data_IF_696526970678
#
_entry.id   IF_696526970678
#
_cell.length_a   1.000
_cell.length_b   1.000
_cell.length_c   1.000
_cell.angle_alpha   90.00
_cell.angle_beta   90.00
_cell.angle_gamma   90.00
#
_symmetry.space_group_name_H-M   'P 1'
#
loop_
_entity.id
_entity.type
_entity.pdbx_description
1 polymer ?
#
# COMPACT_ATOMS: atom_id res chain seq x y z
N UNK A 1 17.24 -12.04 -4.40
CA UNK A 1 17.44 -10.21 -4.65
C UNK A 1 16.59 -9.27 -4.68
N UNK A 2 16.81 -8.38 -4.00
CA UNK A 2 15.70 -7.17 -3.34
C UNK A 2 15.76 -6.04 -4.37
N UNK A 3 17.13 -6.29 -5.57
CA UNK A 3 17.13 -5.10 -6.58
C UNK A 3 15.90 -4.28 -7.35
N UNK A 4 15.46 -3.40 -7.33
CA UNK A 4 14.52 -2.58 -7.89
C UNK A 4 15.23 -2.09 -9.54
N UNK A 5 14.63 -2.86 -10.74
CA UNK A 5 15.58 -2.89 -11.75
C UNK A 5 15.14 -1.79 -12.61
N UNK A 6 13.70 -1.14 -12.03
CA UNK A 6 13.17 -0.13 -12.65
C UNK A 6 13.24 1.61 -12.38
N UNK A 7 13.11 2.42 -13.34
CA UNK A 7 13.24 3.70 -12.76
C UNK A 7 12.63 4.10 -12.28
N UNK A 8 10.92 4.25 -12.68
CA UNK A 8 9.74 4.52 -12.73
C UNK A 8 8.36 3.38 -12.05
N UNK A 9 8.58 4.00 -11.37
CA UNK A 9 7.31 3.01 -10.90
C UNK A 9 6.50 2.58 -11.64
N UNK A 10 5.79 1.49 -11.76
CA UNK A 10 4.39 0.73 -12.77
C UNK A 10 3.02 1.22 -11.98
N UNK A 11 2.56 1.81 -12.42
CA UNK A 11 1.09 1.72 -12.04
C UNK A 11 0.00 2.34 -12.69
N UNK A 12 -1.20 2.26 -12.27
CA UNK A 12 -2.90 2.72 -13.03
C UNK A 12 -3.18 3.98 -11.63
N UNK A 13 -3.57 4.96 -12.59
CA UNK A 13 -4.13 6.07 -12.01
C UNK A 13 -5.59 5.77 -12.04
N UNK A 14 -6.48 6.22 -10.50
CA UNK A 14 -7.61 5.30 -10.37
C UNK A 14 -8.26 6.60 -9.83
N UNK A 15 -7.87 7.98 -9.49
CA UNK A 15 -8.24 8.98 -9.44
C UNK A 15 -7.31 10.43 -9.07
N UNK A 16 -8.40 11.03 -9.72
CA UNK A 16 -7.56 12.19 -9.47
C UNK A 16 -8.62 13.52 -9.42
N UNK A 17 -8.28 14.87 -8.66
CA UNK A 17 -8.91 16.06 -8.38
C UNK A 17 -7.81 16.93 -8.70
N UNK A 18 -8.84 18.34 -8.68
CA UNK A 18 -8.43 19.57 -9.53
C UNK A 18 -7.33 20.18 -8.12
N UNK A 19 -7.19 19.37 -7.57
CA UNK A 19 -6.29 19.99 -6.06
C UNK A 19 -4.95 19.46 -6.67
N UNK A 20 -4.65 18.04 -7.64
CA UNK A 20 -3.38 17.71 -7.96
C UNK A 20 -3.16 16.35 -7.03
N UNK A 21 -4.36 15.67 -6.49
CA UNK A 21 -4.40 14.95 -5.74
C UNK A 21 -4.50 13.94 -6.48
N UNK A 22 -4.09 13.00 -6.75
CA UNK A 22 -4.52 11.62 -7.39
C UNK A 22 -3.69 10.19 -6.23
N UNK A 23 -4.75 9.22 -6.66
CA UNK A 23 -4.60 7.89 -6.20
C UNK A 23 -4.32 6.96 -6.91
N UNK A 24 -3.09 5.82 -7.19
CA UNK A 24 -2.58 4.81 -7.95
C UNK A 24 -2.84 3.93 -7.40
N UNK A 25 -2.94 2.56 -8.49
CA UNK A 25 -2.42 1.16 -7.74
C UNK A 25 -0.87 0.96 -8.43
N UNK A 26 -0.97 0.78 -7.54
CA UNK A 26 0.87 0.34 -7.88
C UNK A 26 0.92 -0.69 -8.09
N UNK A 27 1.58 -1.22 -9.71
CA UNK A 27 2.20 -2.83 -9.89
C UNK A 27 3.56 -2.96 -9.54
N UNK A 28 4.57 -1.83 -10.01
CA UNK A 28 5.68 -2.52 -9.40
C UNK A 28 6.50 -0.63 -8.83
N UNK A 29 7.45 -1.10 -7.67
CA UNK A 29 7.86 0.61 -7.45
C UNK A 29 9.30 0.31 -7.86
N UNK A 30 9.39 2.02 -8.56
CA UNK A 30 10.59 2.21 -9.48
C UNK A 30 11.14 2.79 -8.47
N UNK A 31 12.35 3.64 -8.60
CA UNK A 31 13.50 4.08 -7.91
C UNK A 31 13.15 5.42 -7.79
N UNK A 32 12.80 5.98 -8.28
CA UNK A 32 11.93 7.64 -7.88
C UNK A 32 10.41 6.88 -7.26
N UNK A 33 10.24 6.00 -6.54
CA UNK A 33 9.39 6.53 -5.68
C UNK A 33 10.15 5.80 -4.07
N UNK A 34 10.67 5.35 -4.21
CA UNK A 34 11.39 4.12 -3.35
C UNK A 34 12.07 4.87 -1.68
N UNK A 35 12.72 5.97 -2.35
CA UNK A 35 13.20 6.79 -1.01
C UNK A 35 12.02 7.24 -0.54
N UNK A 36 10.67 8.08 -0.69
CA UNK A 36 9.26 8.84 0.13
C UNK A 36 9.02 7.61 0.15
N UNK A 37 8.88 6.53 -0.14
CA UNK A 37 8.01 5.06 0.49
C UNK A 37 8.73 5.05 1.88
N UNK A 38 10.16 4.87 1.82
CA UNK A 38 10.67 4.09 3.01
C UNK A 38 10.94 5.61 4.35
N UNK A 39 10.82 6.72 3.67
CA UNK A 39 10.55 7.80 4.61
C UNK A 39 9.37 7.54 5.87
N UNK A 40 8.43 7.42 4.59
CA UNK A 40 6.93 7.31 5.47
C UNK A 40 7.07 6.40 5.98
N UNK A 41 7.47 5.26 5.66
CA UNK A 41 7.26 3.75 6.80
C UNK A 41 8.00 4.15 7.94
N UNK A 42 9.20 4.73 7.91
CA UNK A 42 10.15 5.20 9.28
C UNK A 42 9.28 5.99 10.29
N UNK A 43 8.41 6.52 10.10
CA UNK A 43 7.02 7.29 10.46
C UNK A 43 6.46 6.22 11.12
N UNK A 44 6.05 5.75 10.54
CA UNK A 44 4.93 4.82 10.94
C UNK A 44 5.51 3.71 11.94
N UNK A 45 6.70 3.00 11.55
CA UNK A 45 7.63 2.25 12.57
C UNK A 45 7.75 2.87 13.75
N UNK A 46 7.67 4.49 13.85
CA UNK A 46 7.94 4.88 14.99
C UNK A 46 7.11 4.50 16.12
N UNK A 47 5.83 4.73 15.05
CA UNK A 47 4.30 4.52 16.38
C UNK A 47 4.10 2.90 16.34
N UNK A 48 4.19 1.75 15.62
CA UNK A 48 3.82 0.27 15.57
C UNK A 48 4.80 -0.44 15.63
N UNK A 49 6.11 -0.16 15.56
CA UNK A 49 7.40 -1.48 15.10
C UNK A 49 7.64 -1.34 13.97
N UNK A 50 8.83 -2.10 14.31
CA UNK A 50 9.54 -2.38 13.04
C UNK A 50 8.93 -3.16 12.00
N UNK A 51 7.90 -4.05 12.69
CA UNK A 51 7.20 -4.87 11.30
C UNK A 51 6.40 -3.84 10.41
N UNK A 52 6.68 -2.37 10.57
CA UNK A 52 5.99 -1.67 9.43
C UNK A 52 6.83 -0.67 8.82
N UNK A 53 7.92 -1.20 8.96
CA UNK A 53 8.98 -0.47 8.01
C UNK A 53 9.24 -1.24 6.86
N UNK A 54 9.14 0.03 5.49
CA UNK A 54 9.81 -0.74 4.38
C UNK A 54 11.02 -0.75 3.86
N UNK A 55 11.63 -1.97 3.35
CA UNK A 55 13.09 -1.27 2.82
C UNK A 55 13.10 -1.95 1.26
N UNK A 56 14.14 -1.82 1.02
CA UNK A 56 14.43 -2.26 -0.61
C UNK A 56 14.37 -3.83 -0.78
N UNK A 57 14.63 -4.52 0.66
CA UNK A 57 13.99 -6.02 0.13
C UNK A 57 12.87 -6.58 0.27
N UNK A 58 11.93 -5.32 1.27
CA UNK A 58 10.50 -6.38 1.53
C UNK A 58 9.38 -5.34 0.67
N UNK A 59 10.24 -4.54 -0.22
CA UNK A 59 9.26 -3.66 -1.34
C UNK A 59 8.36 -4.38 -2.34
N UNK A 60 9.39 -4.82 -3.13
CA UNK A 60 8.84 -5.52 -3.89
C UNK A 60 7.68 -7.03 -3.64
N UNK A 61 7.44 -7.53 -1.93
CA UNK A 61 6.91 -8.33 -1.66
C UNK A 61 5.34 -7.97 -1.60
N UNK A 62 5.63 -6.15 -1.26
CA UNK A 62 3.75 -5.44 -0.74
C UNK A 62 3.22 -5.05 -2.15
N UNK A 63 4.43 -4.79 -3.08
CA UNK A 63 4.24 -3.85 -4.16
C UNK A 63 4.06 -4.73 -5.45
N UNK A 64 2.87 -5.26 -6.18
CA UNK A 64 3.11 -6.12 -7.27
C UNK A 64 2.05 -6.76 -7.29
N UNK A 65 1.77 -6.96 -8.46
CA UNK A 65 1.07 -7.46 -9.48
C UNK A 65 -0.48 -8.49 -8.24
N UNK A 66 0.11 -9.15 -7.36
CA UNK A 66 -0.79 -10.05 -7.02
C UNK A 66 -0.75 -9.22 -5.10
N UNK A 67 -0.47 -8.16 -4.99
CA UNK A 67 -0.92 -7.56 -4.00
C UNK A 67 -1.72 -6.43 -4.73
N UNK A 68 -2.38 -5.37 -3.62
CA UNK A 68 -3.23 -4.10 -3.72
C UNK A 68 -2.87 -3.14 -2.63
N UNK A 69 -1.51 -2.44 -3.53
CA UNK A 69 -0.90 -1.71 -2.76
C UNK A 69 -1.33 0.05 -3.43
N UNK A 70 -1.81 0.83 -2.88
CA UNK A 70 -2.15 2.05 -3.26
C UNK A 70 -1.52 3.14 -2.86
N UNK A 71 -0.95 4.33 -3.72
CA UNK A 71 -0.58 5.33 -3.27
C UNK A 71 -1.05 6.70 -3.48
N UNK A 72 -1.35 7.79 -2.59
CA UNK A 72 -1.85 9.11 -2.82
C UNK A 72 -0.75 9.91 -2.93
N UNK A 73 -0.93 10.60 -3.92
CA UNK A 73 -0.02 11.73 -4.39
C UNK A 73 -0.74 13.13 -4.24
N UNK A 74 -0.12 14.37 -3.38
CA UNK A 74 -0.42 15.44 -3.73
C UNK A 74 0.81 16.42 -4.18
N UNK A 75 0.23 17.00 -5.30
CA UNK A 75 1.46 18.15 -6.26
C UNK A 75 2.12 17.00 -6.42
N UNK A 76 2.48 15.57 -6.78
CA UNK A 76 3.28 14.90 -7.02
C UNK A 76 4.16 14.17 -6.09
N UNK A 77 4.12 14.55 -4.99
CA UNK A 77 4.31 13.83 -3.61
C UNK A 77 3.80 12.56 -3.07
N UNK A 78 4.37 12.29 -2.73
CA UNK A 78 3.94 10.62 -1.75
C UNK A 78 3.29 11.53 -0.36
N UNK A 79 2.45 11.31 -0.61
CA UNK A 79 1.53 11.36 1.32
C UNK A 79 1.17 10.89 1.82
N UNK A 80 0.53 9.42 1.65
CA UNK A 80 0.52 8.44 1.98
C UNK A 80 0.31 7.04 1.01
N UNK A 81 -0.25 5.91 1.84
CA UNK A 81 -0.32 4.76 1.19
C UNK A 81 -0.94 3.81 1.92
N UNK A 82 -1.96 2.94 1.24
CA UNK A 82 -2.44 1.71 2.16
C UNK A 82 -2.01 0.17 0.72
N UNK A 83 -1.87 -0.63 1.85
CA UNK A 83 -1.18 -1.97 0.99
C UNK A 83 -2.23 -3.13 1.83
N UNK A 84 -2.73 -3.81 0.79
CA UNK A 84 -3.49 -5.14 0.91
C UNK A 84 -2.79 -6.42 0.13
N UNK A 85 -2.59 -7.62 1.27
CA UNK A 85 -1.46 -8.89 0.91
C UNK A 85 -2.81 -10.02 0.89
N UNK A 86 -3.28 -10.52 0.11
CA UNK A 86 -3.92 -11.73 0.30
C UNK A 86 -3.16 -12.42 1.77
N UNK A 87 -4.16 -13.24 2.70
CA UNK A 87 -4.20 -13.56 3.56
C UNK A 87 -2.41 -14.77 3.58
N UNK A 88 -3.07 -15.27 2.27
CA UNK A 88 -2.20 -16.84 2.06
C UNK A 88 -0.18 -16.42 2.06
N UNK A 89 -0.33 -14.80 1.90
CA UNK A 89 1.12 -14.40 2.17
C UNK A 89 1.24 -14.93 3.42
N UNK A 90 0.57 -15.17 4.37
CA UNK A 90 1.01 -15.02 6.14
C UNK A 90 0.88 -16.44 6.77
N UNK A 91 0.86 -17.09 5.46
CA UNK A 91 0.79 -18.51 5.79
C UNK A 91 1.25 -19.82 6.78
N UNK A 92 2.68 -18.90 6.86
CA UNK A 92 3.56 -19.50 7.95
C UNK A 92 3.45 -18.80 9.47
N UNK A 93 2.44 -17.51 9.51
CA UNK A 93 2.57 -17.01 10.36
C UNK A 93 1.42 -17.71 11.69
N UNK A 94 1.37 -17.54 12.63
CA UNK A 94 0.43 -18.29 13.89
C UNK A 94 -1.21 -18.10 13.79
N UNK A 95 -1.10 -16.52 13.63
CA UNK A 95 -2.58 -15.94 13.70
C UNK A 95 -3.00 -16.23 12.22
N UNK A 96 -2.32 -16.13 11.15
CA UNK A 96 -3.21 -16.35 10.07
C UNK A 96 -3.42 -17.78 9.95
N UNK A 97 -2.62 -18.82 10.39
CA UNK A 97 -3.36 -20.32 10.67
C UNK A 97 -4.71 -20.84 10.99
N UNK A 98 -4.83 -19.85 12.11
CA UNK A 98 -6.64 -19.94 12.64
C UNK A 98 -7.26 -19.07 11.94
N UNK A 99 -6.57 -18.19 11.06
CA UNK A 99 -8.15 -17.55 9.81
C UNK A 99 -8.65 -18.43 9.60
N UNK A 100 -10.33 -18.30 9.63
CA UNK A 100 -11.07 -19.24 8.84
C UNK A 100 -11.02 -19.02 7.15
N UNK A 101 -10.63 -18.18 6.71
CA UNK A 101 -11.00 -17.87 5.48
C UNK A 101 -8.95 -17.77 4.69
N UNK A 102 -8.02 -18.62 5.55
CA UNK A 102 -6.60 -18.90 4.91
C UNK A 102 -7.13 -19.99 4.03
N UNK A 103 -6.91 -19.93 2.71
CA UNK A 103 -7.07 -21.03 1.85
C UNK A 103 -7.74 -20.93 0.84
N UNK A 104 -8.86 -19.74 1.52
CA UNK A 104 -10.21 -19.57 0.17
C UNK A 104 -10.09 -18.73 -0.75
N UNK A 105 -8.56 -17.74 -0.96
CA UNK A 105 -8.65 -16.91 -1.46
C UNK A 105 -9.16 -16.08 -1.78
N UNK A 106 -9.93 -14.99 -0.94
CA UNK A 106 -11.15 -14.44 -0.26
C UNK A 106 -10.59 -13.60 0.34
N UNK A 107 -10.08 -13.43 1.23
CA UNK A 107 -9.50 -12.66 2.29
C UNK A 107 -8.17 -11.51 2.11
N UNK A 108 -8.02 -10.23 2.26
CA UNK A 108 -7.33 -9.41 1.55
C UNK A 108 -6.87 -9.03 3.57
N UNK A 109 -5.48 -9.11 3.24
CA UNK A 109 -5.27 -8.25 4.97
C UNK A 109 -4.53 -7.16 4.57
N UNK A 110 -4.77 -6.12 5.27
CA UNK A 110 -4.52 -4.64 5.01
C UNK A 110 -3.13 -4.61 6.01
N UNK A 111 -2.12 -5.36 5.60
CA UNK A 111 -0.89 -5.03 6.35
C UNK A 111 -0.45 -3.47 6.24
N UNK A 112 -0.76 -1.98 5.54
CA UNK A 112 -0.05 -0.87 5.99
C UNK A 112 -1.30 0.19 5.89
N UNK A 113 -1.27 1.03 6.47
CA UNK A 113 -2.02 2.04 5.87
C UNK A 113 -2.04 3.64 6.43
N UNK A 114 -1.29 4.33 6.08
CA UNK A 114 -0.82 5.63 6.17
C UNK A 114 -0.72 6.88 5.78
N UNK A 115 -1.02 7.64 6.47
CA UNK A 115 -1.37 9.79 5.45
C UNK A 115 -0.04 10.63 6.79
N UNK A 116 0.36 11.00 6.24
CA UNK A 116 1.20 12.11 6.46
C UNK A 116 0.46 13.04 7.42
N UNK A 117 1.05 13.03 8.76
CA UNK A 117 0.38 14.03 9.55
C UNK A 117 -0.68 14.94 9.61
N UNK A 118 0.61 16.26 8.34
CA UNK A 118 -0.26 17.42 7.81
C UNK A 118 -1.27 17.29 6.81
N UNK A 119 -1.33 15.85 6.30
CA UNK A 119 -2.54 15.55 5.20
C UNK A 119 -3.82 14.73 6.20
N UNK A 120 -3.35 14.49 7.11
CA UNK A 120 -4.95 13.30 7.74
C UNK A 120 -5.91 13.89 8.02
N UNK A 121 -6.39 15.38 8.15
CA UNK A 121 -7.41 16.00 8.48
C UNK A 121 -8.06 16.95 7.33
N UNK A 122 -7.26 16.92 6.24
CA UNK A 122 -7.73 17.85 4.83
C UNK A 122 -8.52 16.98 4.05
N UNK A 123 -9.32 17.55 3.54
CA UNK A 123 -9.64 17.51 2.24
C UNK A 123 -10.06 15.92 1.98
N UNK A 124 -10.37 15.20 3.29
CA UNK A 124 -10.80 13.61 3.16
C UNK A 124 -9.77 12.77 2.69
N UNK A 125 -8.83 13.01 2.19
CA UNK A 125 -7.56 12.33 1.54
C UNK A 125 -7.77 10.97 1.89
N UNK A 126 -7.69 10.43 3.49
CA UNK A 126 -7.43 8.91 3.97
C UNK A 126 -8.80 8.49 3.55
N UNK A 127 -9.88 8.87 3.92
CA UNK A 127 -11.38 8.57 3.46
C UNK A 127 -11.62 8.32 2.22
N UNK A 128 -10.90 8.75 1.33
CA UNK A 128 -10.80 8.75 -0.37
C UNK A 128 -9.97 7.55 -0.88
N UNK A 129 -8.26 7.67 -0.11
CA UNK A 129 -7.65 6.46 -0.08
C UNK A 129 -8.31 5.19 -0.15
N UNK A 130 -8.95 4.91 1.43
CA UNK A 130 -9.34 3.79 2.02
C UNK A 130 -10.82 3.24 0.95
N UNK A 131 -11.38 4.15 0.52
CA UNK A 131 -12.63 3.88 0.08
C UNK A 131 -12.37 3.24 -1.36
N UNK A 132 -11.08 3.94 -2.32
CA UNK A 132 -10.95 3.14 -3.35
C UNK A 132 -10.42 1.63 -3.74
N UNK A 133 -9.55 1.50 -2.42
CA UNK A 133 -8.81 0.45 -1.75
C UNK A 133 -9.75 -0.60 -1.69
N UNK A 134 -10.69 0.10 -0.73
CA UNK A 134 -12.16 -1.07 -0.44
C UNK A 134 -12.87 -1.69 -1.64
N UNK A 135 -13.25 -0.42 -2.75
CA UNK A 135 -13.72 -0.73 -4.07
C UNK A 135 -12.82 -1.78 -5.03
N UNK A 136 -11.74 -1.77 -4.56
CA UNK A 136 -10.36 -2.28 -5.43
C UNK A 136 -10.69 -3.65 -5.20
N UNK A 137 -11.09 -3.63 -3.60
CA UNK A 137 -10.70 -5.25 -3.51
C UNK A 137 -11.77 -5.85 -4.16
N UNK A 138 -13.30 -5.28 -3.49
CA UNK A 138 -14.11 -6.01 -3.77
C UNK A 138 -14.26 -6.49 -5.47
N UNK A 139 -13.74 -5.84 -6.81
CA UNK A 139 -13.47 -5.96 -7.97
C UNK A 139 -12.67 -6.90 -7.92
N UNK A 140 -11.89 -7.27 -7.23
CA UNK A 140 -11.19 -8.63 -7.14
C UNK A 140 -11.52 -9.38 -6.78
N UNK A 141 -12.80 -9.74 -6.14
CA UNK A 141 -13.18 -10.98 -5.35
C UNK A 141 -13.32 -10.81 -3.52
N UNK A 142 -12.24 -10.18 -3.09
CA UNK A 142 -12.12 -10.30 -1.76
C UNK A 142 -13.19 -9.60 -1.20
N UNK A 143 -13.12 -10.29 0.50
CA UNK A 143 -14.46 -9.82 1.05
C UNK A 143 -14.16 -9.19 2.16
#
# INVERSE_FOLDING_TARGET
MSEIPINESEKEILATSSNNFQIELILSIGLDDLTDLMDISKYLAKKFGNQALLTEVNIPKYFNKNTLPFIARYNGNIIGYIIGVPIEHFCSESWAQHDYNLDKNNTLYTYSFVVKKQYQSRGGYAKTLKRIYLNSAKKRGYK
#
